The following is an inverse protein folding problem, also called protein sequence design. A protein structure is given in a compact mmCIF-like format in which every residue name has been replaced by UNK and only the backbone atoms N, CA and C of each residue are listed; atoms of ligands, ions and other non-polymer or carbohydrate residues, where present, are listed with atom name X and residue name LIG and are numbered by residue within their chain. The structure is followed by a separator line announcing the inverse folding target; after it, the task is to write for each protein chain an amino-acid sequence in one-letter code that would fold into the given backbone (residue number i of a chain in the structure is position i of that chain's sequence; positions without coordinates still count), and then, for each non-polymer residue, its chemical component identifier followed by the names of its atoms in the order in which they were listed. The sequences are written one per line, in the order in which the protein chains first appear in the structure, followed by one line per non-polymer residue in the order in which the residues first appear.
data_IF_998868458269
#
_entry.id   IF_998868458269
#
_cell.length_a   1.000
_cell.length_b   1.000
_cell.length_c   1.000
_cell.angle_alpha   90.00
_cell.angle_beta   90.00
_cell.angle_gamma   90.00
#
_symmetry.space_group_name_H-M   'P 1'
#
loop_
_entity.id
_entity.type
_entity.pdbx_description
1 polymer ?
#
# COMPACT_ATOMS: atom_id res chain seq x y z
N UNK A 1 -15.66 80.87 -30.22
CA UNK A 1 -16.21 79.59 -31.01
C UNK A 1 -15.57 79.00 -30.31
N UNK A 2 -15.48 78.35 -28.83
CA UNK A 2 -14.94 77.30 -27.97
C UNK A 2 -15.48 76.07 -27.79
N UNK A 3 -14.72 75.01 -28.58
CA UNK A 3 -15.30 73.61 -28.45
C UNK A 3 -15.02 73.11 -27.23
N UNK A 4 -16.06 72.42 -26.41
CA UNK A 4 -15.49 71.76 -25.42
C UNK A 4 -15.61 70.04 -26.14
N UNK A 5 -14.58 69.65 -25.85
CA UNK A 5 -14.66 68.15 -25.52
C UNK A 5 -14.59 67.62 -24.32
N UNK A 6 -15.84 66.56 -24.50
CA UNK A 6 -16.49 65.57 -23.29
C UNK A 6 -15.42 64.48 -23.37
N UNK A 7 -14.56 64.31 -22.51
CA UNK A 7 -14.22 62.93 -22.79
C UNK A 7 -15.08 62.14 -21.47
N UNK A 8 -15.56 60.83 -21.84
CA UNK A 8 -16.39 60.29 -20.74
C UNK A 8 -15.10 59.18 -20.35
N UNK A 9 -15.18 59.35 -19.08
CA UNK A 9 -14.17 58.17 -18.29
C UNK A 9 -15.19 56.95 -18.16
N UNK A 10 -14.40 55.65 -18.64
CA UNK A 10 -15.16 54.79 -18.63
C UNK A 10 -14.79 54.27 -16.85
N UNK A 11 -16.01 53.72 -16.52
CA UNK A 11 -15.33 53.04 -14.62
C UNK A 11 -14.47 52.25 -14.85
N UNK A 12 -13.15 52.63 -13.91
CA UNK A 12 -11.88 51.73 -13.89
C UNK A 12 -12.64 50.52 -13.35
N UNK A 13 -13.75 50.42 -12.62
CA UNK A 13 -14.48 49.41 -11.89
C UNK A 13 -14.68 47.82 -13.04
N UNK A 14 -14.34 48.04 -14.15
CA UNK A 14 -14.75 46.69 -14.98
C UNK A 14 -14.09 46.40 -14.91
N UNK A 15 -12.19 46.63 -15.07
CA UNK A 15 -11.50 46.40 -15.20
C UNK A 15 -11.12 45.56 -14.46
N UNK A 16 -11.31 45.66 -13.24
CA UNK A 16 -10.40 44.43 -12.35
C UNK A 16 -11.60 43.60 -11.77
N UNK A 17 -13.19 43.93 -12.21
CA UNK A 17 -13.75 42.52 -12.54
C UNK A 17 -13.80 41.48 -13.40
N UNK A 18 -12.82 42.18 -14.41
CA UNK A 18 -12.58 40.85 -15.76
C UNK A 18 -11.21 40.33 -15.13
N UNK A 19 -10.26 40.96 -14.63
CA UNK A 19 -9.11 40.39 -14.64
C UNK A 19 -9.20 39.42 -12.97
N UNK A 20 -10.21 39.44 -12.24
CA UNK A 20 -10.53 38.75 -10.67
C UNK A 20 -11.09 37.25 -11.35
N UNK A 21 -12.33 37.48 -12.53
CA UNK A 21 -12.97 36.00 -12.78
C UNK A 21 -11.46 35.55 -13.78
N UNK A 22 -10.69 35.71 -14.25
CA UNK A 22 -9.73 35.30 -15.41
C UNK A 22 -8.68 34.53 -14.38
N UNK A 23 -8.56 34.60 -13.29
CA UNK A 23 -7.25 34.26 -12.26
C UNK A 23 -7.90 33.34 -11.64
N UNK A 24 -9.67 32.56 -11.36
CA UNK A 24 -10.25 31.65 -11.10
C UNK A 24 -10.25 30.56 -12.13
N UNK A 25 -9.97 30.36 -12.84
CA UNK A 25 -10.13 29.62 -13.69
C UNK A 25 -8.32 28.42 -13.91
N UNK A 26 -7.73 29.03 -13.27
CA UNK A 26 -6.05 28.32 -13.63
C UNK A 26 -5.79 27.34 -12.31
N UNK A 27 -6.51 27.00 -11.26
CA UNK A 27 -6.40 26.30 -10.09
C UNK A 27 -6.61 24.83 -9.94
N UNK A 28 -7.12 24.50 -11.45
CA UNK A 28 -7.21 23.29 -11.26
C UNK A 28 -6.29 22.32 -12.25
N UNK A 29 -5.63 22.15 -11.12
CA UNK A 29 -4.25 21.10 -11.20
C UNK A 29 -5.19 19.63 -10.59
N UNK A 30 -5.66 19.16 -11.46
CA UNK A 30 -6.02 17.27 -11.36
C UNK A 30 -5.30 17.05 -10.20
N UNK A 31 -5.65 16.64 -9.22
CA UNK A 31 -5.17 16.35 -8.34
C UNK A 31 -4.60 14.55 -8.49
N UNK A 32 -3.44 14.30 -8.31
CA UNK A 32 -2.64 13.27 -8.79
C UNK A 32 -3.37 12.04 -7.75
N UNK A 33 -3.54 11.02 -8.57
CA UNK A 33 -3.81 9.16 -7.92
C UNK A 33 -2.30 9.18 -7.47
N UNK A 34 -2.88 8.46 -6.37
CA UNK A 34 -1.32 8.27 -5.17
C UNK A 34 -1.90 6.48 -5.29
N UNK A 35 -0.42 6.01 -5.17
CA UNK A 35 -0.34 4.50 -4.87
C UNK A 35 0.95 4.42 -3.88
N UNK A 36 0.48 4.22 -2.82
CA UNK A 36 1.64 4.17 -1.81
C UNK A 36 1.44 2.26 -1.55
N UNK A 37 2.77 2.11 -1.69
CA UNK A 37 3.49 0.76 -1.94
C UNK A 37 4.12 0.16 -0.22
N UNK A 38 3.79 -0.36 0.36
CA UNK A 38 3.88 -0.85 1.22
C UNK A 38 4.64 -2.32 1.77
N UNK A 39 5.99 -2.42 1.53
CA UNK A 39 6.08 -3.96 1.97
C UNK A 39 7.00 -4.63 3.60
N UNK A 40 6.86 -5.59 3.94
CA UNK A 40 7.23 -6.17 4.92
C UNK A 40 7.91 -6.84 5.46
N UNK A 41 8.98 -5.69 6.30
CA UNK A 41 10.45 -6.37 6.49
C UNK A 41 11.55 -6.49 5.40
N UNK A 42 11.33 -5.51 4.12
CA UNK A 42 12.10 -5.17 3.42
C UNK A 42 13.32 -4.62 3.76
N UNK A 43 14.26 -4.67 3.58
CA UNK A 43 16.00 -4.42 4.08
C UNK A 43 15.78 -3.24 2.52
N UNK A 44 16.64 -2.23 3.55
CA UNK A 44 17.45 -1.37 2.55
C UNK A 44 18.52 -1.70 1.09
N UNK A 45 19.13 -3.23 2.20
CA UNK A 45 19.98 -3.35 1.30
C UNK A 45 19.51 -4.98 0.42
N UNK A 46 18.35 -5.18 0.35
CA UNK A 46 17.50 -6.04 -0.34
C UNK A 46 17.01 -5.77 -2.06
N UNK A 47 17.15 -4.51 -2.30
CA UNK A 47 17.01 -4.14 -3.23
C UNK A 47 18.24 -3.24 -4.73
N UNK A 48 18.35 -3.97 -5.98
CA UNK A 48 18.96 -3.38 -7.02
C UNK A 48 19.69 -1.91 -7.06
N UNK A 49 18.50 -1.02 -7.10
CA UNK A 49 18.77 0.39 -6.72
C UNK A 49 19.71 1.29 -5.51
N UNK A 50 19.88 -0.27 -4.41
CA UNK A 50 20.20 0.35 -3.22
C UNK A 50 21.96 -0.44 -3.61
N UNK A 51 22.27 -0.83 -4.18
CA UNK A 51 23.93 -1.70 -4.63
C UNK A 51 23.12 -3.27 -4.25
N UNK A 52 23.03 -3.94 -4.20
CA UNK A 52 22.11 -5.51 -4.16
C UNK A 52 22.59 -5.36 -5.57
N UNK A 53 23.27 -7.36 -5.82
CA UNK A 53 23.47 -7.76 -7.05
C UNK A 53 22.72 -9.20 -7.15
N UNK A 54 22.36 -9.59 -6.55
CA UNK A 54 22.32 -11.28 -6.47
C UNK A 54 20.51 -11.41 -6.52
N UNK A 55 19.87 -10.49 -5.48
CA UNK A 55 18.36 -10.44 -6.15
C UNK A 55 18.07 -9.48 -7.24
N UNK A 56 17.23 -10.30 -7.85
CA UNK A 56 16.83 -9.48 -9.36
C UNK A 56 14.94 -8.01 -8.82
N UNK A 57 15.70 -7.22 -8.94
CA UNK A 57 14.57 -6.19 -9.16
C UNK A 57 14.51 -5.26 -9.61
N UNK A 58 14.46 -5.31 -11.41
CA UNK A 58 14.40 -4.79 -12.38
C UNK A 58 13.70 -3.84 -12.46
N UNK A 59 12.22 -4.34 -11.62
CA UNK A 59 11.13 -2.98 -12.06
C UNK A 59 11.01 -1.64 -11.03
N UNK A 60 11.57 -2.24 -10.06
CA UNK A 60 11.71 -1.03 -8.97
C UNK A 60 13.26 -0.42 -8.65
N UNK A 61 14.39 -0.96 -9.55
CA UNK A 61 15.33 -0.31 -10.30
C UNK A 61 14.87 0.59 -11.54
N UNK A 62 13.86 0.35 -12.24
CA UNK A 62 13.50 1.24 -13.36
C UNK A 62 12.64 2.39 -12.63
N UNK A 63 12.15 1.70 -11.55
CA UNK A 63 11.32 3.06 -11.13
C UNK A 63 12.39 4.20 -10.49
N UNK A 64 13.09 3.66 -9.52
CA UNK A 64 14.62 4.46 -8.83
C UNK A 64 14.54 5.37 -10.10
N UNK A 65 15.36 4.77 -11.09
CA UNK A 65 16.03 5.30 -12.04
C UNK A 65 14.99 6.81 -12.53
N UNK A 66 13.73 5.94 -13.25
CA UNK A 66 12.82 7.50 -13.43
C UNK A 66 12.43 8.01 -12.29
N UNK A 67 12.52 8.16 -11.29
CA UNK A 67 11.07 8.83 -10.42
C UNK A 67 13.11 9.20 -9.20
N UNK A 68 12.13 9.26 -7.92
CA UNK A 68 13.34 10.11 -6.55
C UNK A 68 13.43 8.82 -6.27
N UNK A 69 14.92 8.63 -5.76
CA UNK A 69 15.66 7.91 -4.80
C UNK A 69 15.73 8.63 -3.46
N UNK A 70 14.85 7.89 -2.58
CA UNK A 70 15.64 8.52 -1.02
C UNK A 70 16.81 7.71 -0.25
N UNK A 71 17.63 8.18 0.07
CA UNK A 71 18.76 7.15 0.31
C UNK A 71 18.94 7.37 1.85
N UNK A 72 18.40 8.41 2.43
CA UNK A 72 18.11 8.19 4.37
C UNK A 72 16.86 8.13 4.24
N UNK A 73 15.82 7.88 3.96
CA UNK A 73 14.27 7.32 4.32
C UNK A 73 14.12 5.73 5.58
N UNK A 74 13.81 6.26 6.49
CA UNK A 74 13.79 5.52 7.88
C UNK A 74 12.16 5.50 7.82
N UNK A 75 11.69 3.55 8.44
CA UNK A 75 10.25 3.42 8.73
C UNK A 75 10.03 4.26 10.42
N UNK A 76 9.10 4.85 10.42
CA UNK A 76 8.33 5.19 11.99
C UNK A 76 8.83 4.32 12.75
N UNK A 77 9.16 2.86 13.01
CA UNK A 77 9.25 2.28 14.08
C UNK A 77 10.10 1.13 13.30
N UNK A 78 10.35 0.54 14.19
CA UNK A 78 11.02 -0.90 13.87
C UNK A 78 10.45 -2.74 14.07
N UNK A 79 9.26 -2.44 14.36
CA UNK A 79 8.37 -3.41 14.11
C UNK A 79 7.23 -2.98 13.49
N UNK A 80 6.66 -3.76 12.93
CA UNK A 80 5.44 -3.87 12.13
C UNK A 80 3.92 -2.75 12.81
N UNK A 81 3.53 -3.34 13.74
CA UNK A 81 2.35 -1.90 14.09
C UNK A 81 2.55 -0.86 14.49
N UNK A 82 3.59 -0.42 15.35
CA UNK A 82 4.10 0.97 15.33
C UNK A 82 4.27 1.75 14.38
N UNK A 83 5.20 0.97 13.37
CA UNK A 83 5.06 1.15 12.13
C UNK A 83 4.34 1.66 11.44
N UNK A 84 2.92 0.93 11.22
CA UNK A 84 1.79 0.81 10.53
C UNK A 84 1.11 1.91 11.23
N UNK A 85 0.97 2.34 12.75
CA UNK A 85 0.55 3.19 13.38
C UNK A 85 0.90 4.75 12.90
N UNK A 86 2.12 4.74 13.12
CA UNK A 86 3.50 6.20 12.54
C UNK A 86 2.60 5.93 10.86
N UNK A 87 2.85 5.48 10.78
CA UNK A 87 2.53 5.81 8.65
C UNK A 87 0.89 6.12 8.75
N UNK A 88 0.12 5.68 9.26
CA UNK A 88 -1.49 5.99 8.78
C UNK A 88 -1.61 7.08 9.47
N UNK A 89 -1.19 7.66 10.73
CA UNK A 89 -1.21 8.56 11.55
C UNK A 89 -0.57 9.98 11.15
N UNK A 90 0.82 9.59 10.20
CA UNK A 90 1.39 10.84 10.49
C UNK A 90 2.29 11.31 11.56
N UNK A 91 2.06 10.57 12.83
CA UNK A 91 2.54 10.49 13.68
C UNK A 91 3.75 10.11 14.50
N UNK A 92 5.32 11.22 14.85
CA UNK A 92 6.59 10.13 14.84
C UNK A 92 6.15 9.06 16.08
N UNK A 93 7.64 8.06 16.16
CA UNK A 93 6.92 7.08 16.99
C UNK A 93 7.31 7.51 18.82
N UNK A 94 8.06 8.72 18.75
CA UNK A 94 7.32 9.22 20.33
C UNK A 94 6.51 9.50 20.61
N UNK A 95 5.63 10.23 19.59
CA UNK A 95 4.23 10.31 19.94
C UNK A 95 2.89 9.74 19.76
N UNK A 96 3.19 8.61 19.44
CA UNK A 96 2.60 7.32 19.54
C UNK A 96 2.60 5.89 20.47
N UNK A 97 0.57 5.88 20.42
CA UNK A 97 0.73 4.92 22.24
C UNK A 97 1.22 3.87 21.95
N UNK A 98 2.05 3.21 21.37
CA UNK A 98 2.11 2.04 21.26
C UNK A 98 4.19 2.04 20.63
N UNK A 99 4.68 1.47 21.23
CA UNK A 99 6.42 1.14 21.03
C UNK A 99 6.90 -0.15 19.98
N UNK A 100 6.04 -1.10 20.27
CA UNK A 100 5.89 -2.77 20.48
C UNK A 100 4.91 -2.75 19.41
N UNK A 101 4.97 -4.72 19.29
CA UNK A 101 3.74 -5.25 18.55
C UNK A 101 2.84 -5.58 19.61
N UNK A 102 2.50 -4.72 20.84
CA UNK A 102 1.20 -4.74 21.50
C UNK A 102 -0.20 -4.77 20.66
N UNK A 103 -0.92 -4.74 21.34
CA UNK A 103 -2.40 -4.81 20.57
C UNK A 103 -2.98 -3.52 20.55
N UNK A 104 -3.33 -2.86 19.49
CA UNK A 104 -3.54 -1.71 19.56
C UNK A 104 -4.60 -1.06 18.49
N UNK A 105 -5.63 -0.77 18.99
CA UNK A 105 -7.12 -0.80 17.80
C UNK A 105 -7.25 0.89 17.85
N UNK A 106 -7.39 1.54 16.65
CA UNK A 106 -7.64 2.94 16.12
C UNK A 106 -8.71 3.21 16.99
N UNK A 107 -8.79 4.39 17.89
CA UNK A 107 -9.61 5.30 18.20
C UNK A 107 -10.28 5.87 17.51
N UNK A 108 -11.53 7.04 17.64
CA UNK A 108 -12.22 7.77 16.89
C UNK A 108 -11.34 8.95 16.57
N UNK A 109 -10.39 9.04 17.54
CA UNK A 109 -9.14 10.04 17.37
C UNK A 109 -8.26 10.09 16.71
N UNK A 110 -7.56 8.65 16.53
CA UNK A 110 -6.71 8.61 15.40
C UNK A 110 -7.33 9.02 14.33
N UNK A 111 -6.60 10.14 13.43
CA UNK A 111 -7.11 10.56 11.80
C UNK A 111 -5.94 9.96 11.04
N UNK A 112 -6.70 9.58 10.00
CA UNK A 112 -5.46 8.46 8.95
C UNK A 112 -5.42 9.67 7.98
N UNK A 113 -4.65 9.62 6.93
CA UNK A 113 -4.46 10.12 5.84
C UNK A 113 -5.40 9.54 4.93
N UNK A 114 -5.95 8.62 4.73
CA UNK A 114 -7.25 7.81 4.32
C UNK A 114 -8.35 9.02 4.56
N UNK A 115 -8.65 9.10 5.68
CA UNK A 115 -9.60 10.09 6.37
C UNK A 115 -9.40 11.42 5.19
N UNK A 116 -8.33 11.95 5.34
CA UNK A 116 -8.16 13.39 5.19
C UNK A 116 -8.05 13.43 3.08
N UNK A 117 -7.65 12.45 2.57
CA UNK A 117 -7.97 12.70 1.40
C UNK A 117 -9.23 12.10 0.86
N UNK A 118 -9.84 11.22 1.31
CA UNK A 118 -11.36 11.06 1.60
C UNK A 118 -12.06 12.27 1.70
N UNK A 119 -11.66 13.30 2.34
CA UNK A 119 -12.15 14.80 2.28
C UNK A 119 -11.85 15.69 1.56
N UNK A 120 -10.81 14.99 0.74
CA UNK A 120 -10.29 15.75 -0.82
C UNK A 120 -11.00 15.45 -1.87
N UNK A 121 -11.98 14.26 -1.52
CA UNK A 121 -12.79 13.72 -2.48
C UNK A 121 -12.08 12.75 -3.04
N UNK A 122 -11.12 12.26 -2.63
CA UNK A 122 -10.48 10.76 -2.89
C UNK A 122 -11.21 9.68 -3.07
N UNK A 123 -11.37 8.36 -4.10
CA UNK A 123 -12.08 7.18 -3.65
C UNK A 123 -10.38 6.54 -3.13
N UNK A 124 -10.93 6.22 -2.04
CA UNK A 124 -9.36 4.98 -1.22
C UNK A 124 -10.04 3.98 -1.34
N UNK A 125 -8.50 3.29 -1.49
CA UNK A 125 -8.59 1.84 -1.32
C UNK A 125 -7.07 1.63 -0.78
N UNK A 126 -7.67 0.31 0.05
CA UNK A 126 -6.29 -0.82 0.80
C UNK A 126 -6.36 -2.07 0.54
N UNK A 127 -5.00 -2.91 0.38
CA UNK A 127 -5.23 -4.33 0.14
C UNK A 127 -3.90 -4.65 0.87
N UNK A 128 -3.71 -6.15 1.57
CA UNK A 128 -2.78 -6.44 2.66
C UNK A 128 -2.80 -6.41 3.90
N UNK A 129 -2.00 -6.36 4.64
CA UNK A 129 -1.85 -5.89 5.80
C UNK A 129 -2.26 -4.97 6.78
N UNK A 130 -3.71 -5.06 7.22
CA UNK A 130 -3.94 -4.04 8.25
C UNK A 130 -3.53 -3.53 9.58
N UNK A 131 -3.90 -4.28 10.60
CA UNK A 131 -3.45 -4.68 12.05
C UNK A 131 -3.79 -3.60 12.70
N UNK A 132 -4.65 -2.57 12.28
CA UNK A 132 -5.38 -1.56 13.46
C UNK A 132 -6.37 -2.04 13.76
N UNK A 133 -7.02 -3.14 13.67
CA UNK A 133 -8.94 -3.39 14.17
C UNK A 133 -9.15 -4.43 13.58
N UNK A 134 -10.49 -5.02 13.67
CA UNK A 134 -11.09 -5.93 12.95
C UNK A 134 -12.43 -5.74 12.77
N UNK A 135 -13.25 -6.44 12.28
CA UNK A 135 -14.61 -6.18 11.72
C UNK A 135 -15.66 -5.79 12.70
N UNK A 136 -15.56 -5.42 14.16
CA UNK A 136 -16.28 -5.23 15.53
C UNK A 136 -15.57 -3.77 16.62
N UNK A 137 -14.49 -3.55 15.36
CA UNK A 137 -13.94 -2.36 16.17
C UNK A 137 -13.97 -1.02 14.96
N UNK A 138 -13.55 -0.10 16.42
CA UNK A 138 -13.55 0.99 15.73
C UNK A 138 -12.43 1.21 14.42
N UNK A 139 -11.23 0.44 14.68
CA UNK A 139 -9.98 0.17 14.05
C UNK A 139 -10.31 -0.45 12.43
N UNK A 140 -11.73 -0.98 12.15
CA UNK A 140 -12.10 -1.65 10.99
C UNK A 140 -11.60 -0.49 9.75
N UNK A 141 -10.92 -0.67 8.67
CA UNK A 141 -10.40 0.12 7.70
C UNK A 141 -11.61 1.17 7.00
N UNK A 142 -12.71 0.66 7.13
CA UNK A 142 -14.07 1.30 6.36
C UNK A 142 -14.84 2.56 7.31
N UNK A 143 -14.05 1.87 8.83
CA UNK A 143 -14.54 3.08 9.94
C UNK A 143 -12.53 4.20 9.96
N UNK A 144 -11.76 4.30 9.05
CA UNK A 144 -10.91 4.80 9.17
C UNK A 144 -10.29 5.18 7.58
N UNK A 145 -11.35 6.00 6.94
CA UNK A 145 -10.72 6.26 5.72
C UNK A 145 -11.19 5.41 4.40
N UNK A 146 -11.00 4.10 4.76
CA UNK A 146 -10.90 3.80 3.43
C UNK A 146 -12.65 3.40 2.48
N UNK A 147 -12.46 3.10 1.42
CA UNK A 147 -13.97 2.71 1.08
C UNK A 147 -14.16 1.52 0.60
N UNK A 148 -12.66 1.01 0.13
CA UNK A 148 -12.92 -0.22 -0.13
C UNK A 148 -11.11 -0.91 0.23
N UNK A 149 -11.36 -2.19 1.28
CA UNK A 149 -10.36 -2.97 1.54
C UNK A 149 -10.39 -3.91 1.65
N UNK A 150 -8.91 -4.80 0.74
CA UNK A 150 -8.68 -6.82 0.65
C UNK A 150 -7.87 -6.79 1.46
N UNK A 151 -7.53 -7.89 2.15
CA UNK A 151 -6.83 -8.49 2.86
C UNK A 151 -6.57 -8.92 3.94
N UNK A 152 -6.06 -8.78 5.10
CA UNK A 152 -5.85 -8.87 6.49
C UNK A 152 -6.48 -7.86 7.02
N UNK A 153 -6.93 -8.25 8.40
CA UNK A 153 -7.16 -7.55 9.40
C UNK A 153 -6.24 -7.60 10.39
N UNK A 154 -6.22 -8.78 10.82
CA UNK A 154 -5.32 -9.30 11.81
C UNK A 154 -3.86 -9.26 11.39
N UNK A 155 -2.87 -8.69 12.67
CA UNK A 155 -1.25 -8.85 12.38
C UNK A 155 -0.87 -10.63 12.45
N UNK A 156 -0.84 -10.83 13.22
CA UNK A 156 -0.79 -12.39 13.08
C UNK A 156 -1.25 -13.26 11.68
N UNK A 157 -2.65 -13.14 11.44
CA UNK A 157 -2.77 -14.01 10.55
C UNK A 157 -2.15 -13.55 9.20
N UNK A 158 -1.89 -12.15 8.75
CA UNK A 158 -0.69 -11.74 7.91
C UNK A 158 0.54 -12.49 8.06
N UNK A 159 0.85 -13.34 8.72
CA UNK A 159 2.08 -14.10 8.40
C UNK A 159 1.50 -15.45 7.78
N UNK A 160 0.61 -15.96 7.80
CA UNK A 160 0.48 -17.18 6.88
C UNK A 160 -0.07 -16.47 5.71
N UNK A 161 0.73 -16.94 4.78
CA UNK A 161 0.45 -16.84 3.40
C UNK A 161 -0.27 -17.44 2.84
N UNK A 162 -1.21 -19.28 3.39
CA UNK A 162 -2.24 -19.65 2.96
C UNK A 162 -3.15 -19.97 3.34
N UNK A 163 -3.42 -18.26 4.04
CA UNK A 163 -4.68 -18.50 4.95
C UNK A 163 -6.20 -19.13 4.36
N UNK A 164 -7.37 -19.96 4.66
CA UNK A 164 -8.30 -20.07 4.59
C UNK A 164 -9.44 -19.22 3.75
N UNK A 165 -8.65 -17.56 4.51
CA UNK A 165 -10.15 -16.77 4.52
C UNK A 165 -8.95 -15.45 4.00
N UNK A 166 -9.48 -14.74 3.26
CA UNK A 166 -8.70 -13.02 3.67
C UNK A 166 -10.34 -11.95 3.88
N UNK A 167 -10.67 -10.57 3.90
CA UNK A 167 -11.37 -9.91 4.45
C UNK A 167 -12.15 -8.57 3.06
N UNK A 168 -13.07 -9.25 2.53
CA UNK A 168 -13.08 -8.09 1.29
C UNK A 168 -14.53 -7.05 2.27
N UNK A 169 -13.56 -6.27 2.57
CA UNK A 169 -14.14 -4.96 3.50
C UNK A 169 -14.77 -5.77 4.95
N UNK A 170 -16.04 -6.09 5.37
CA UNK A 170 -16.89 -6.87 6.42
C UNK A 170 -17.21 -8.20 5.59
N UNK A 171 -16.96 -8.51 4.75
CA UNK A 171 -17.13 -10.28 4.15
C UNK A 171 -15.92 -11.14 4.19
N UNK A 172 -15.97 -12.21 4.80
CA UNK A 172 -14.97 -13.09 4.24
C UNK A 172 -14.96 -13.52 2.98
N UNK A 173 -13.81 -13.41 2.33
CA UNK A 173 -13.55 -14.64 0.91
C UNK A 173 -12.81 -15.53 1.26
N UNK A 174 -13.21 -16.55 0.99
CA UNK A 174 -12.41 -17.88 1.18
C UNK A 174 -11.43 -18.34 0.33
N UNK A 175 -10.25 -18.69 0.47
CA UNK A 175 -9.21 -19.04 -0.28
C UNK A 175 -9.01 -20.88 -0.73
N UNK A 176 -9.56 -20.97 -1.63
CA UNK A 176 -9.79 -22.84 -1.75
C UNK A 176 -8.73 -23.15 -1.71
N UNK A 177 -8.87 -24.44 -1.37
CA UNK A 177 -7.79 -25.52 -1.11
C UNK A 177 -6.70 -25.21 0.25
N UNK A 178 -6.99 -24.04 0.89
CA UNK A 178 -6.11 -23.43 2.04
C UNK A 178 -6.46 -24.58 3.07
N UNK A 179 -5.91 -25.46 4.01
CA UNK A 179 -6.09 -26.09 5.33
C UNK A 179 -5.23 -25.62 6.51
N UNK A 180 -5.47 -25.15 7.16
CA UNK A 180 -4.59 -25.32 8.76
C UNK A 180 -4.49 -26.26 9.20
N UNK A 181 -3.17 -26.19 10.25
CA UNK A 181 -3.02 -27.19 11.07
C UNK A 181 -3.58 -26.81 12.25
N UNK A 182 -3.75 -27.95 13.07
CA UNK A 182 -4.68 -28.21 14.24
C UNK A 182 -4.12 -27.85 15.42
N UNK A 183 -2.86 -27.13 15.51
CA UNK A 183 -1.53 -27.26 16.34
C UNK A 183 -2.12 -26.07 17.41
N UNK A 184 -2.44 -26.48 18.31
CA UNK A 184 -2.64 -24.95 18.92
C UNK A 184 -2.38 -24.42 19.30
N UNK A 185 -0.34 -24.55 18.98
CA UNK A 185 0.85 -23.14 19.41
C UNK A 185 0.92 -22.46 17.80
N UNK A 186 0.18 -23.09 16.66
CA UNK A 186 0.13 -22.08 15.67
C UNK A 186 -1.29 -21.30 15.60
N UNK A 187 -1.43 -20.94 16.27
CA UNK A 187 -3.15 -19.88 16.43
C UNK A 187 -3.24 -19.84 15.66
N UNK A 188 -3.58 -20.65 14.66
CA UNK A 188 -4.47 -20.70 13.27
C UNK A 188 -3.21 -19.93 12.10
N UNK A 189 -2.33 -19.72 12.07
CA UNK A 189 -1.19 -19.15 11.18
C UNK A 189 -0.45 -20.12 10.21
N UNK A 190 -0.36 -21.33 10.95
CA UNK A 190 0.20 -22.19 9.73
C UNK A 190 -0.75 -23.22 8.96
N UNK A 191 -0.74 -23.26 7.86
CA UNK A 191 -1.15 -23.77 7.05
C UNK A 191 -0.24 -25.30 6.58
N UNK A 192 -1.11 -25.94 6.79
CA UNK A 192 -0.69 -27.51 6.69
C UNK A 192 -0.87 -28.15 4.95
N UNK A 193 -2.18 -27.53 3.99
CA UNK A 193 -2.52 -27.44 2.86
C UNK A 193 -2.43 -26.11 2.00
N UNK A 194 -1.37 -26.15 1.42
CA UNK A 194 -1.16 -24.67 0.67
C UNK A 194 -1.49 -24.45 -0.95
N UNK A 195 -2.65 -24.10 -1.33
CA UNK A 195 -3.32 -24.32 -2.64
C UNK A 195 -3.32 -22.66 -3.28
N UNK A 196 -3.71 -21.63 -2.40
CA UNK A 196 -3.93 -20.09 -3.04
C UNK A 196 -3.26 -19.19 -2.04
N UNK A 197 -1.90 -19.21 -3.02
CA UNK A 197 -1.53 -18.02 -2.18
C UNK A 197 -1.80 -16.52 -2.45
N UNK A 198 -2.05 -15.78 -1.25
CA UNK A 198 -2.98 -14.37 -0.66
C UNK A 198 -1.77 -13.74 -1.23
N UNK A 199 -0.84 -13.46 -1.51
CA UNK A 199 0.02 -12.42 -2.01
C UNK A 199 -0.71 -11.96 -3.46
N UNK A 200 -0.50 -13.06 -4.61
CA UNK A 200 -1.27 -12.80 -5.91
C UNK A 200 -2.77 -12.30 -5.73
N UNK A 201 -3.19 -13.07 -4.86
CA UNK A 201 -4.54 -12.83 -4.53
C UNK A 201 -4.96 -11.02 -4.17
N UNK A 202 -4.18 -10.69 -3.45
CA UNK A 202 -4.30 -9.50 -3.02
C UNK A 202 -3.48 -8.36 -3.73
N UNK A 203 -2.64 -8.58 -4.46
CA UNK A 203 -1.93 -8.15 -6.00
C UNK A 203 -2.99 -8.16 -6.98
N UNK A 204 -3.81 -9.38 -7.20
CA UNK A 204 -4.66 -9.09 -8.33
C UNK A 204 -6.08 -8.10 -7.46
N UNK A 205 -6.66 -8.02 -6.69
CA UNK A 205 -7.21 -6.63 -6.16
C UNK A 205 -7.16 -5.38 -5.80
N UNK A 206 -5.82 -5.47 -5.84
CA UNK A 206 -4.67 -4.15 -6.07
C UNK A 206 -5.16 -3.88 -7.62
N UNK A 207 -4.81 -4.38 -8.60
CA UNK A 207 -4.97 -3.79 -10.51
C UNK A 207 -6.89 -4.04 -10.31
N UNK A 208 -7.53 -4.67 -10.04
CA UNK A 208 -8.80 -4.44 -10.48
C UNK A 208 -9.26 -3.42 -9.58
N UNK A 209 -8.87 -2.67 -8.36
CA UNK A 209 -9.06 -1.34 -7.85
C UNK A 209 -8.64 0.05 -8.92
N UNK A 210 -7.53 -0.50 -9.20
CA UNK A 210 -7.00 0.78 -10.33
C UNK A 210 -7.69 0.56 -11.59
N UNK A 211 -8.03 -0.49 -11.97
CA UNK A 211 -9.17 -0.32 -13.08
C UNK A 211 -10.40 0.03 -13.05
N UNK A 212 -11.18 -0.32 -11.85
CA UNK A 212 -12.15 0.23 -11.68
C UNK A 212 -12.77 1.70 -11.23
N UNK A 213 -11.44 2.31 -10.84
CA UNK A 213 -10.96 3.88 -10.15
C UNK A 213 -10.49 4.32 -11.81
N UNK A 214 -10.14 4.19 -12.78
CA UNK A 214 -9.40 4.53 -13.62
C UNK A 214 -9.68 5.92 -13.59
N UNK A 215 -11.31 6.49 -14.18
CA UNK A 215 -12.27 7.55 -14.11
C UNK A 215 -12.07 8.52 -13.05
N UNK A 216 -11.54 7.82 -11.87
CA UNK A 216 -11.91 8.71 -10.61
C UNK A 216 -10.66 9.45 -10.08
N UNK A 217 -10.24 10.01 -9.53
CA UNK A 217 -8.97 10.47 -8.57
C UNK A 217 -9.00 9.49 -7.53
N UNK A 218 -8.12 8.77 -7.09
CA UNK A 218 -7.83 8.06 -5.92
C UNK A 218 -6.60 8.24 -5.31
N UNK A 219 -6.68 7.32 -3.79
CA UNK A 219 -5.44 6.72 -3.31
C UNK A 219 -5.87 5.19 -3.12
N UNK A 220 -4.55 4.17 -3.44
CA UNK A 220 -4.55 3.34 -3.00
C UNK A 220 -3.42 2.76 -2.12
N UNK A 221 -4.05 2.30 -0.97
CA UNK A 221 -2.48 1.54 -0.63
C UNK A 221 -2.01 -0.09 -0.45
N UNK A 222 -1.19 -0.32 -1.02
CA UNK A 222 -0.90 -1.74 -1.38
C UNK A 222 0.20 -2.17 -0.12
N UNK A 223 -0.38 -3.07 0.66
CA UNK A 223 0.38 -3.25 2.16
C UNK A 223 0.70 -4.73 1.86
N UNK A 224 1.65 -4.90 0.98
CA UNK A 224 2.32 -6.53 0.89
C UNK A 224 2.90 -7.07 2.17
N UNK A 225 2.83 -8.13 2.66
CA UNK A 225 3.65 -9.04 3.02
C UNK A 225 4.64 -9.78 3.42
N UNK A 226 5.02 -9.74 2.36
CA UNK A 226 6.53 -10.19 1.59
C UNK A 226 6.87 -8.87 1.64
N UNK A 227 8.47 -9.06 2.19
CA UNK A 227 8.91 -10.94 2.15
C UNK A 227 9.28 -11.34 3.89
N UNK A 228 8.67 -10.97 4.86
CA UNK A 228 8.48 -11.22 5.80
C UNK A 228 8.08 -12.16 6.43
N UNK A 229 9.01 -12.88 6.98
CA UNK A 229 8.64 -14.52 7.15
C UNK A 229 7.27 -14.89 7.65
N UNK A 230 6.79 -16.18 7.64
CA UNK A 230 5.95 -16.61 8.50
C UNK A 230 6.47 -17.48 9.85
N UNK A 231 6.49 -16.21 11.15
CA UNK A 231 7.48 -16.62 12.34
C UNK A 231 7.01 -17.94 12.56
N UNK A 232 5.59 -18.15 13.04
CA UNK A 232 4.70 -19.41 13.51
C UNK A 232 5.41 -20.70 12.44
N UNK A 233 5.34 -20.90 10.72
CA UNK A 233 5.68 -21.49 10.30
C UNK A 233 7.24 -21.96 10.68
N UNK A 234 7.93 -20.58 10.10
CA UNK A 234 9.37 -20.85 10.60
C UNK A 234 10.12 -21.66 11.97
N UNK A 235 8.99 -21.27 12.82
CA UNK A 235 9.28 -22.02 14.31
C UNK A 235 8.88 -23.66 14.50
N UNK A 236 7.80 -23.89 13.38
CA UNK A 236 7.21 -25.20 12.88
C UNK A 236 8.35 -25.99 12.16
N UNK A 237 8.73 -25.57 11.54
CA UNK A 237 9.83 -26.16 10.25
C UNK A 237 10.66 -26.08 10.09
N UNK A 238 10.97 -24.54 10.80
CA UNK A 238 12.99 -24.13 10.27
C UNK A 238 12.67 -23.26 9.25
N UNK A 239 11.23 -23.59 8.12
CA UNK A 239 11.82 -21.98 7.31
C UNK A 239 10.37 -21.56 6.97
N UNK A 240 10.16 -20.27 7.03
CA UNK A 240 8.56 -19.06 7.26
C UNK A 240 8.56 -18.32 6.00
N UNK A 241 9.66 -18.92 5.41
CA UNK A 241 9.86 -18.22 3.30
C UNK A 241 8.78 -19.07 2.63
N UNK A 242 7.47 -18.85 3.01
CA UNK A 242 6.45 -19.27 2.35
C UNK A 242 6.09 -18.91 1.04
N UNK A 243 6.67 -19.66 -0.32
CA UNK A 243 6.35 -18.77 -1.89
C UNK A 243 5.82 -20.17 -2.69
N UNK A 244 4.70 -19.95 -3.46
CA UNK A 244 5.03 -21.28 -4.68
C UNK A 244 5.83 -21.95 -4.77
N UNK A 245 6.59 -20.87 -5.57
CA UNK A 245 7.68 -21.65 -6.16
C UNK A 245 9.59 -20.68 -5.77
N UNK A 246 10.46 -21.45 -6.11
CA UNK A 246 11.71 -20.78 -6.12
C UNK A 246 12.09 -19.59 -7.18
N UNK A 247 11.44 -19.72 -8.25
CA UNK A 247 11.53 -19.34 -9.64
C UNK A 247 13.16 -19.40 -9.95
N UNK A 248 13.75 -18.27 -10.25
CA UNK A 248 15.13 -17.98 -10.73
C UNK A 248 16.16 -18.64 -10.00
N UNK A 249 15.67 -18.56 -8.86
CA UNK A 249 16.54 -19.15 -7.50
C UNK A 249 16.05 -20.65 -7.20
N UNK A 250 15.57 -21.36 -8.00
CA UNK A 250 15.53 -22.77 -7.79
C UNK A 250 16.81 -23.73 -7.98
N UNK A 251 17.58 -23.54 -8.68
CA UNK A 251 18.94 -24.39 -8.62
C UNK A 251 19.94 -23.32 -7.94
N UNK A 252 19.99 -22.31 -7.20
CA UNK A 252 20.64 -21.88 -6.92
C UNK A 252 21.56 -22.94 -5.00
N UNK A 253 22.49 -23.16 -5.21
CA UNK A 253 23.45 -23.99 -3.82
C UNK A 253 22.66 -22.67 -2.40
N UNK A 254 21.69 -22.22 -2.18
CA UNK A 254 21.38 -22.06 -1.34
C UNK A 254 20.14 -22.66 0.04
N UNK A 255 19.63 -22.52 1.20
CA UNK A 255 18.78 -22.96 1.69
C UNK A 255 17.63 -22.93 1.05
N UNK A 256 16.74 -23.51 1.31
CA UNK A 256 15.44 -23.45 1.45
C UNK A 256 15.38 -21.52 1.93
N UNK A 257 15.18 -20.83 2.95
CA UNK A 257 14.87 -19.85 3.38
C UNK A 257 15.74 -18.57 3.05
N UNK A 258 17.11 -19.26 2.43
CA UNK A 258 17.54 -17.72 1.25
C UNK A 258 16.90 -17.60 0.06
N UNK A 259 16.52 -18.93 -0.60
CA UNK A 259 15.61 -19.29 -1.98
C UNK A 259 14.09 -18.52 -1.73
N UNK A 260 13.57 -18.66 -0.73
CA UNK A 260 12.60 -18.59 -0.58
C UNK A 260 12.12 -16.69 -0.35
N UNK A 261 13.09 -16.18 0.63
CA UNK A 261 13.62 -14.87 0.73
C UNK A 261 13.67 -14.14 -0.57
N UNK A 262 14.72 -14.77 -1.66
CA UNK A 262 14.84 -13.82 -2.93
C UNK A 262 13.96 -14.12 -3.80
N UNK A 263 12.84 -14.77 -3.73
CA UNK A 263 12.01 -15.15 -4.28
C UNK A 263 10.45 -14.51 -3.66
N UNK A 264 10.50 -14.09 -2.96
CA UNK A 264 9.62 -13.23 -2.45
C UNK A 264 9.53 -11.76 -2.94
N UNK A 265 11.00 -11.43 -2.71
CA UNK A 265 11.49 -10.20 -3.05
C UNK A 265 11.26 -9.92 -4.61
N UNK A 266 11.42 -10.97 -5.38
CA UNK A 266 11.36 -11.05 -7.49
C UNK A 266 10.02 -10.94 -7.47
N UNK A 267 9.35 -11.77 -6.65
CA UNK A 267 7.76 -11.90 -6.86
C UNK A 267 6.96 -10.58 -6.37
N UNK A 268 7.44 -9.72 -5.46
CA UNK A 268 6.70 -8.34 -5.02
C UNK A 268 7.34 -7.77 -6.43
N UNK A 269 8.72 -7.59 -6.30
CA UNK A 269 8.86 -6.50 -7.91
C UNK A 269 8.48 -7.40 -9.12
N UNK A 270 8.00 -7.86 -9.44
CA UNK A 270 7.20 -8.36 -10.47
C UNK A 270 6.15 -8.02 -10.41
N UNK A 271 5.16 -7.80 -8.87
CA UNK A 271 4.21 -7.31 -9.31
C UNK A 271 4.12 -5.79 -8.99
N UNK A 272 4.87 -4.70 -8.60
CA UNK A 272 5.47 -3.78 -9.05
C UNK A 272 5.59 -2.91 -10.96
N UNK A 273 5.71 -4.32 -11.35
CA UNK A 273 5.68 -3.64 -12.63
C UNK A 273 4.41 -3.98 -13.41
N UNK A 274 4.02 -4.96 -12.97
CA UNK A 274 1.94 -5.21 -13.28
C UNK A 274 1.64 -4.07 -13.40
N UNK A 275 1.48 -3.35 -11.63
CA UNK A 275 1.22 -1.93 -11.55
C UNK A 275 1.36 -1.04 -12.33
N UNK A 276 2.99 -1.05 -12.51
CA UNK A 276 3.11 0.18 -14.02
C UNK A 276 3.14 0.17 -15.23
N UNK A 277 2.97 -1.21 -15.62
CA UNK A 277 2.18 -1.30 -16.61
C UNK A 277 0.99 -1.36 -16.78
N UNK A 278 0.22 -1.61 -16.12
CA UNK A 278 -1.15 -1.18 -15.96
C UNK A 278 -1.94 0.26 -15.99
N UNK A 279 -1.13 0.76 -15.27
CA UNK A 279 -0.90 2.64 -15.18
C UNK A 279 -0.63 3.10 -16.95
N UNK A 280 -0.06 2.61 -17.45
CA UNK A 280 0.89 2.60 -18.68
C UNK A 280 -0.45 2.88 -20.06
N UNK A 281 -0.85 1.50 -20.09
CA UNK A 281 -2.13 0.70 -20.56
C UNK A 281 -3.51 1.33 -20.85
N UNK A 282 -3.71 2.24 -19.33
CA UNK A 282 -4.82 2.92 -18.93
C UNK A 282 -4.70 4.68 -18.81
N UNK A 283 -3.63 4.64 -19.26
CA UNK A 283 -2.89 6.43 -19.89
C UNK A 283 -2.99 7.01 -17.96
N UNK A 284 -2.34 5.92 -16.90
CA UNK A 284 -2.83 6.75 -16.05
C UNK A 284 -0.97 7.26 -15.46
N UNK A 285 -0.13 6.83 -16.00
CA UNK A 285 1.45 7.07 -15.84
C UNK A 285 1.18 8.35 -15.08
N UNK A 286 1.08 9.68 -15.97
CA UNK A 286 1.47 10.94 -15.87
C UNK A 286 0.23 11.61 -14.72
N UNK A 287 -0.86 10.95 -14.10
CA UNK A 287 -1.29 11.14 -13.76
C UNK A 287 -1.42 10.82 -12.10
N UNK A 288 -0.39 9.65 -12.07
CA UNK A 288 -0.36 8.63 -10.68
C UNK A 288 1.42 8.81 -10.02
#
# INVERSE_FOLDING_TARGET
MTFLFRFKLIPFHLFLAAAAFSLSSSLNANSPNIIHIMVDDLGYGDLGCYGQKTIKTPNLDMMAKKGMQLTDYYSGNTVCRPSRLSLWTGKHMGHTPISSNANYIFKPEDITAAELLKKANYTTGGVGKWAMGGIKTTGHPNHNGFDYWFGYLDQGQAHNYYPPYLWKNKEKVTLDGNILTNSPLDRKRVSKKRTTYSHDIITSEALNFIKKNQKKTFLLHVHWTIPHANNEGGRATGDGMEVPDYGIYINKKWSSVKKGAAAMISRMDRDVGRILELLEELQLNKKT
#
